data_IF_068302606483
#
_entry.id   IF_068302606483
#
_cell.length_a   1.000
_cell.length_b   1.000
_cell.length_c   1.000
_cell.angle_alpha   90.00
_cell.angle_beta   90.00
_cell.angle_gamma   90.00
#
_symmetry.space_group_name_H-M   'P 1'
#
loop_
_entity.id
_entity.type
_entity.pdbx_description
1 polymer ?
#
# COMPACT_ATOMS: atom_id res chain seq x y z
N UNK A 1 30.78 -65.61 22.02
CA UNK A 1 30.52 -65.40 22.84
C UNK A 1 31.63 -65.31 23.81
N UNK A 2 31.58 -64.44 24.64
CA UNK A 2 32.66 -63.27 25.58
C UNK A 2 33.27 -64.66 26.97
N UNK A 3 33.93 -65.07 27.16
CA UNK A 3 34.33 -65.81 28.26
C UNK A 3 34.82 -64.86 29.38
N UNK A 4 34.44 -64.62 30.54
CA UNK A 4 35.10 -64.14 31.96
C UNK A 4 35.87 -65.09 32.75
N UNK A 5 36.98 -64.55 32.91
CA UNK A 5 37.68 -65.05 33.79
C UNK A 5 37.57 -64.77 35.59
N UNK A 6 37.06 -65.50 36.54
CA UNK A 6 36.86 -65.11 37.41
C UNK A 6 38.33 -64.60 38.53
N UNK A 7 38.52 -63.41 38.98
CA UNK A 7 40.14 -63.36 39.60
C UNK A 7 40.13 -64.09 40.88
N UNK A 8 39.33 -65.01 41.33
CA UNK A 8 39.37 -65.51 42.85
C UNK A 8 40.02 -66.75 42.38
N UNK A 9 39.69 -67.57 41.44
CA UNK A 9 40.13 -68.74 41.08
C UNK A 9 40.22 -69.27 40.00
N UNK A 10 40.89 -68.53 39.23
CA UNK A 10 41.30 -68.30 37.47
C UNK A 10 40.65 -69.40 36.48
N UNK A 11 39.13 -69.49 37.21
CA UNK A 11 38.00 -70.17 36.23
C UNK A 11 37.79 -69.42 35.11
N UNK A 12 37.29 -70.06 34.09
CA UNK A 12 36.85 -69.38 32.69
C UNK A 12 35.89 -70.01 32.16
N UNK A 13 34.83 -69.29 32.33
CA UNK A 13 33.37 -69.90 31.94
C UNK A 13 32.70 -68.83 31.04
N UNK A 14 31.81 -69.75 30.10
CA UNK A 14 31.14 -68.83 29.40
C UNK A 14 29.31 -68.92 30.54
N UNK A 15 29.48 -68.03 31.35
CA UNK A 15 28.00 -67.74 32.16
C UNK A 15 27.08 -66.61 32.17
N UNK A 16 26.08 -66.80 31.85
CA UNK A 16 24.76 -65.59 31.99
C UNK A 16 24.66 -64.90 33.90
N UNK A 17 25.55 -65.39 34.20
CA UNK A 17 24.96 -65.00 35.74
C UNK A 17 26.37 -64.67 37.17
N UNK A 18 26.24 -63.72 37.58
CA UNK A 18 27.04 -62.80 38.18
C UNK A 18 27.74 -63.75 39.27
N UNK A 19 27.40 -64.89 39.49
CA UNK A 19 28.70 -65.66 40.01
C UNK A 19 29.52 -66.40 39.61
N UNK A 20 30.42 -67.11 40.11
CA UNK A 20 31.14 -67.72 39.45
C UNK A 20 30.90 -68.77 40.22
N UNK A 21 30.55 -70.22 38.73
CA UNK A 21 30.37 -71.57 39.45
C UNK A 21 31.33 -72.63 40.18
N UNK A 22 33.06 -71.76 40.25
CA UNK A 22 33.40 -72.67 40.83
C UNK A 22 33.83 -72.06 42.02
N UNK A 23 33.59 -71.09 42.68
CA UNK A 23 34.00 -70.41 43.93
C UNK A 23 33.00 -69.60 44.42
N UNK A 24 31.69 -69.43 44.20
CA UNK A 24 30.34 -68.83 44.65
C UNK A 24 30.97 -67.43 44.85
N UNK A 25 31.87 -66.56 44.25
CA UNK A 25 32.07 -65.17 44.48
C UNK A 25 32.07 -64.70 43.04
N UNK A 26 31.46 -63.19 43.01
CA UNK A 26 30.73 -62.29 42.40
C UNK A 26 32.08 -62.13 40.99
N UNK A 27 32.02 -62.17 40.00
CA UNK A 27 32.53 -61.42 38.88
C UNK A 27 32.85 -60.15 39.62
N UNK A 28 34.14 -59.65 38.95
CA UNK A 28 34.22 -58.23 39.17
C UNK A 28 32.74 -57.00 38.48
N UNK A 29 32.73 -55.81 39.25
CA UNK A 29 31.71 -55.32 37.94
C UNK A 29 32.43 -54.48 37.12
N UNK A 30 31.89 -55.40 35.89
CA UNK A 30 32.03 -54.58 34.61
C UNK A 30 31.52 -52.93 34.68
N UNK A 31 32.87 -52.27 34.36
CA UNK A 31 32.86 -50.25 34.83
C UNK A 31 31.31 -49.76 34.15
N UNK A 32 30.08 -50.08 34.46
CA UNK A 32 28.89 -49.45 34.06
C UNK A 32 28.80 -47.47 34.70
N UNK A 33 29.62 -47.50 35.78
CA UNK A 33 30.04 -45.77 35.36
C UNK A 33 31.13 -45.27 34.78
N UNK A 34 31.70 -45.98 33.68
CA UNK A 34 32.61 -45.32 32.42
C UNK A 34 31.52 -45.40 31.66
N UNK A 35 30.83 -45.93 31.45
CA UNK A 35 29.96 -45.97 29.95
C UNK A 35 28.91 -44.94 30.34
N UNK A 36 28.50 -44.63 31.74
CA UNK A 36 27.88 -43.42 31.61
C UNK A 36 28.21 -42.54 31.48
N UNK A 37 29.57 -42.18 31.82
CA UNK A 37 30.37 -40.85 31.52
C UNK A 37 30.41 -40.20 30.49
N UNK A 38 31.02 -41.66 29.13
CA UNK A 38 30.49 -41.24 27.83
C UNK A 38 29.44 -41.08 27.63
N UNK A 39 28.85 -41.50 27.86
CA UNK A 39 27.29 -41.11 27.37
C UNK A 39 27.13 -39.81 27.86
N UNK A 40 27.02 -39.21 28.82
CA UNK A 40 26.95 -37.97 29.35
C UNK A 40 27.70 -37.06 28.42
N UNK A 41 28.98 -37.26 28.06
CA UNK A 41 29.86 -36.55 27.51
C UNK A 41 29.33 -36.18 25.96
N UNK A 42 28.95 -37.38 25.44
CA UNK A 42 28.31 -37.48 24.33
C UNK A 42 27.31 -36.67 23.98
N UNK A 43 26.20 -36.53 25.30
CA UNK A 43 25.30 -35.33 24.85
C UNK A 43 25.51 -34.59 25.40
N UNK A 44 26.61 -34.19 25.85
CA UNK A 44 26.97 -32.67 25.81
C UNK A 44 27.54 -32.31 24.84
N UNK A 45 28.09 -32.89 24.30
CA UNK A 45 28.95 -32.58 22.78
C UNK A 45 28.07 -32.39 21.73
N UNK A 46 26.69 -32.87 22.26
CA UNK A 46 25.70 -32.72 20.50
C UNK A 46 24.75 -31.83 20.97
N UNK A 47 24.46 -31.56 22.42
CA UNK A 47 24.24 -30.16 22.83
C UNK A 47 25.11 -28.84 22.22
N UNK A 48 25.78 -29.32 22.65
CA UNK A 48 27.18 -27.64 22.21
C UNK A 48 26.68 -27.92 20.76
N UNK A 49 27.05 -28.87 19.92
CA UNK A 49 27.03 -28.84 18.42
C UNK A 49 25.86 -28.18 17.59
N UNK A 50 24.54 -28.70 18.73
CA UNK A 50 23.42 -28.16 18.35
C UNK A 50 23.22 -26.78 18.42
N UNK A 51 23.95 -26.24 19.33
CA UNK A 51 23.66 -25.08 19.51
C UNK A 51 24.68 -24.10 18.75
N UNK A 52 25.52 -24.53 18.52
CA UNK A 52 26.84 -24.03 17.54
C UNK A 52 25.91 -23.96 15.99
N UNK A 53 25.63 -25.02 15.59
CA UNK A 53 24.73 -25.00 14.25
C UNK A 53 23.42 -24.48 14.33
N UNK A 54 22.31 -24.01 15.58
CA UNK A 54 21.53 -23.43 15.89
C UNK A 54 21.74 -21.81 15.72
N UNK A 55 23.63 -21.53 15.46
CA UNK A 55 23.44 -19.62 15.74
C UNK A 55 23.90 -19.74 14.02
N UNK A 56 23.77 -20.66 13.20
CA UNK A 56 23.42 -20.06 11.77
C UNK A 56 22.43 -18.84 11.65
N UNK A 57 22.90 -17.46 11.23
CA UNK A 57 21.76 -17.09 11.24
C UNK A 57 21.07 -17.34 9.92
N UNK A 58 19.84 -17.58 10.44
CA UNK A 58 18.58 -17.94 9.54
C UNK A 58 18.09 -16.06 9.11
N UNK A 59 18.94 -16.29 7.60
CA UNK A 59 18.45 -15.23 6.87
C UNK A 59 16.72 -15.66 6.73
N UNK A 60 15.84 -14.84 7.17
CA UNK A 60 14.59 -15.31 7.71
C UNK A 60 14.36 -15.16 6.08
N UNK A 61 14.26 -16.16 5.30
CA UNK A 61 13.52 -16.06 3.67
C UNK A 61 12.34 -15.32 4.03
N UNK A 62 12.61 -13.79 3.71
CA UNK A 62 11.21 -13.06 3.56
C UNK A 62 10.04 -13.53 2.74
N UNK A 63 9.10 -14.19 3.46
CA UNK A 63 7.96 -14.76 2.58
C UNK A 63 6.98 -13.84 1.70
N UNK A 64 6.49 -14.13 0.87
CA UNK A 64 5.66 -13.20 0.16
C UNK A 64 4.45 -12.26 1.13
N UNK A 65 4.01 -13.24 1.80
CA UNK A 65 2.98 -12.82 3.04
C UNK A 65 3.32 -12.08 3.77
N UNK A 66 4.70 -11.96 4.08
CA UNK A 66 5.20 -10.59 5.24
C UNK A 66 5.04 -9.54 4.39
N UNK A 67 5.28 -9.47 3.10
CA UNK A 67 5.64 -8.48 2.31
C UNK A 67 4.06 -7.78 2.14
N UNK A 68 2.89 -8.11 2.38
CA UNK A 68 2.01 -8.00 1.81
C UNK A 68 1.19 -7.49 2.91
N UNK A 69 1.79 -7.63 4.16
CA UNK A 69 1.36 -7.71 5.83
C UNK A 69 1.79 -6.38 5.83
N UNK A 70 3.35 -5.91 5.90
CA UNK A 70 3.89 -4.58 6.01
C UNK A 70 3.32 -3.63 4.84
N UNK A 71 2.75 -3.75 4.16
CA UNK A 71 2.22 -3.33 2.78
C UNK A 71 0.48 -2.46 3.70
N UNK A 72 0.01 -3.78 3.53
CA UNK A 72 -1.77 -3.42 4.18
C UNK A 72 -1.33 -2.63 5.20
N UNK A 73 -0.71 -2.62 6.33
CA UNK A 73 -0.24 -2.45 7.78
C UNK A 73 -0.34 -0.93 7.14
N UNK A 74 0.33 -0.30 6.42
CA UNK A 74 0.62 0.92 6.12
C UNK A 74 -0.50 1.69 6.27
N UNK A 75 -1.67 1.54 6.11
CA UNK A 75 -2.24 2.97 6.21
C UNK A 75 -2.99 2.35 7.81
N UNK A 76 -3.18 3.96 8.11
CA UNK A 76 -3.94 4.28 9.56
C UNK A 76 -3.62 3.54 10.86
N UNK A 77 -4.98 3.25 11.50
CA UNK A 77 -4.37 2.62 13.15
C UNK A 77 -3.99 1.43 13.09
N UNK A 78 -4.27 0.75 12.46
CA UNK A 78 -3.62 -0.78 11.81
C UNK A 78 -1.98 -0.70 11.76
N UNK A 79 -1.61 0.07 11.22
CA UNK A 79 0.02 -0.24 10.93
C UNK A 79 0.65 0.40 12.42
N UNK A 80 -0.40 0.60 13.41
CA UNK A 80 0.57 0.83 14.83
C UNK A 80 1.15 -0.97 15.22
N UNK A 81 -0.06 -1.99 14.77
CA UNK A 81 -0.21 -3.20 15.17
C UNK A 81 0.94 -4.02 14.57
N UNK A 82 1.54 -4.01 13.58
CA UNK A 82 2.90 -4.48 12.55
C UNK A 82 3.80 -3.56 12.51
N UNK A 83 3.86 -2.99 13.34
CA UNK A 83 5.20 -1.55 13.81
C UNK A 83 6.47 -2.58 13.93
N UNK A 84 6.39 -3.40 15.15
CA UNK A 84 7.75 -4.25 15.34
C UNK A 84 8.18 -5.26 14.22
N UNK A 85 6.73 -5.89 13.95
CA UNK A 85 6.83 -6.95 12.66
C UNK A 85 7.52 -6.63 11.96
N UNK A 86 7.09 -5.45 11.43
CA UNK A 86 7.65 -4.98 9.73
C UNK A 86 8.82 -4.52 9.71
N UNK A 87 9.30 -4.15 10.95
CA UNK A 87 10.75 -3.47 11.23
C UNK A 87 11.68 -4.08 11.04
N UNK A 88 12.91 -3.37 9.50
CA UNK A 88 13.90 -4.31 9.60
C UNK A 88 13.68 -4.99 8.76
N UNK A 89 12.55 -5.47 7.93
CA UNK A 89 12.08 -5.92 6.75
C UNK A 89 12.60 -5.51 5.08
N UNK A 90 12.84 -6.05 4.48
CA UNK A 90 12.63 -5.87 2.95
C UNK A 90 11.34 -5.75 2.57
N UNK A 91 11.39 -4.82 1.80
CA UNK A 91 9.97 -4.69 1.36
C UNK A 91 10.09 -4.17 -0.17
N UNK A 92 9.29 -4.50 -1.14
CA UNK A 92 8.91 -3.89 -2.69
C UNK A 92 7.66 -3.47 -2.56
N UNK A 93 7.62 -1.63 -3.07
CA UNK A 93 6.34 -1.33 -3.02
C UNK A 93 6.73 -0.45 -4.39
N UNK A 94 5.37 -1.20 -5.08
CA UNK A 94 5.14 -0.48 -6.47
C UNK A 94 3.85 1.28 -5.93
N UNK A 95 4.38 2.36 -6.66
CA UNK A 95 3.33 3.54 -6.09
C UNK A 95 4.05 4.52 -7.43
N UNK A 96 2.85 5.30 -6.82
CA UNK A 96 3.08 6.93 -7.92
C UNK A 96 4.11 7.63 -6.36
N UNK A 97 4.60 8.66 -7.55
CA UNK A 97 6.04 9.75 -7.18
C UNK A 97 4.47 10.87 -6.51
N UNK A 98 4.37 11.35 -5.25
CA UNK A 98 3.40 12.42 -5.31
C UNK A 98 3.87 13.64 -4.75
N UNK A 99 5.39 13.77 -4.05
CA UNK A 99 6.18 14.80 -3.17
C UNK A 99 7.67 14.51 -3.05
N UNK A 100 8.22 15.64 -3.66
CA UNK A 100 9.84 15.47 -3.25
C UNK A 100 10.36 16.47 -2.74
N UNK A 101 11.08 16.45 -1.47
CA UNK A 101 11.36 16.71 -1.01
C UNK A 101 12.75 17.08 -0.26
N UNK A 102 13.76 17.33 -1.19
CA UNK A 102 15.16 17.40 -1.24
C UNK A 102 15.66 15.86 -1.25
N UNK A 103 16.19 15.30 -0.60
CA UNK A 103 16.70 13.90 -1.00
C UNK A 103 15.56 12.75 -0.74
N UNK A 104 14.36 13.03 -0.21
CA UNK A 104 13.31 12.33 0.20
C UNK A 104 12.20 12.43 -0.95
N UNK A 105 11.15 11.71 -1.20
CA UNK A 105 9.64 11.82 -1.53
C UNK A 105 8.98 10.82 -0.62
N UNK A 106 7.57 10.89 -0.90
CA UNK A 106 6.25 10.34 -0.95
C UNK A 106 6.10 10.02 -1.93
N UNK A 107 5.68 8.83 -1.75
CA UNK A 107 4.79 7.25 -2.68
C UNK A 107 3.64 7.05 -2.02
N UNK A 108 2.67 6.85 -3.34
CA UNK A 108 1.32 6.65 -3.49
C UNK A 108 1.11 5.07 -3.51
N UNK A 109 0.87 4.12 -3.14
CA UNK A 109 -0.04 2.96 -4.04
C UNK A 109 -0.89 3.50 -4.87
N UNK A 110 -1.80 3.81 -4.65
CA UNK A 110 -2.63 4.69 -5.82
C UNK A 110 -2.43 5.96 -6.67
N UNK A 111 -2.75 5.68 -7.55
CA UNK A 111 -2.86 7.18 -8.84
C UNK A 111 -3.21 8.44 -8.10
N UNK A 112 -4.70 8.14 -7.44
CA UNK A 112 -5.01 9.05 -7.05
C UNK A 112 -4.91 8.87 -4.71
N UNK A 113 -4.62 10.27 -4.81
CA UNK A 113 -4.70 10.33 -2.89
C UNK A 113 -6.43 10.00 -2.59
N UNK A 114 -6.69 9.30 -2.48
CA UNK A 114 -8.01 8.73 -2.02
C UNK A 114 -8.31 8.19 -0.74
N UNK A 115 -9.41 7.65 -0.02
CA UNK A 115 -9.30 6.84 1.02
C UNK A 115 -9.13 5.41 1.14
N UNK A 116 -7.69 5.32 1.58
CA UNK A 116 -7.24 3.81 1.45
C UNK A 116 -5.89 3.68 0.91
N UNK A 117 -5.52 4.61 0.33
CA UNK A 117 -4.48 4.81 -0.55
C UNK A 117 -3.49 4.54 0.68
N UNK A 118 -2.38 3.75 0.42
CA UNK A 118 -1.23 3.79 1.24
C UNK A 118 0.15 4.79 1.00
N UNK A 119 0.37 6.02 1.93
CA UNK A 119 1.46 6.45 1.67
C UNK A 119 2.78 5.99 2.46
N UNK A 120 4.17 6.18 1.63
CA UNK A 120 5.31 5.69 2.43
C UNK A 120 5.89 6.88 2.19
N UNK A 121 7.31 7.31 3.19
CA UNK A 121 7.59 8.08 2.58
C UNK A 121 9.15 7.11 2.63
N UNK A 122 9.98 7.76 1.45
CA UNK A 122 11.08 7.29 0.99
C UNK A 122 12.45 7.90 0.94
N UNK A 123 13.36 7.14 1.59
CA UNK A 123 15.06 7.65 1.59
C UNK A 123 15.81 6.91 0.89
N UNK A 124 16.13 7.61 -0.43
CA UNK A 124 16.90 6.39 -1.50
C UNK A 124 18.06 6.36 -1.13
N UNK A 125 19.31 5.53 -1.12
CA UNK A 125 20.21 4.97 -0.41
C UNK A 125 21.21 5.98 -1.30
N UNK A 126 21.20 6.93 -2.04
CA UNK A 126 21.52 7.43 -2.68
C UNK A 126 21.38 8.99 -3.20
N UNK A 127 22.31 9.97 -2.53
CA UNK A 127 21.14 11.54 -3.33
C UNK A 127 20.86 11.95 -4.39
N UNK A 128 20.94 10.63 -5.47
CA UNK A 128 21.02 10.72 -6.80
C UNK A 128 19.99 9.95 -7.45
N UNK A 129 19.13 10.25 -7.10
CA UNK A 129 18.07 9.27 -7.54
C UNK A 129 16.82 10.39 -8.28
N UNK A 130 16.98 10.13 -9.57
CA UNK A 130 15.48 10.89 -10.49
C UNK A 130 14.65 10.25 -10.78
N UNK A 131 14.07 10.57 -9.68
CA UNK A 131 12.16 10.95 -10.36
C UNK A 131 11.19 12.05 -10.41
N UNK A 132 10.43 11.71 -11.41
CA UNK A 132 9.13 12.80 -11.79
C UNK A 132 7.75 12.77 -10.78
N UNK A 133 7.74 14.16 -10.55
CA UNK A 133 6.30 14.04 -10.00
C UNK A 133 5.17 13.23 -10.79
N UNK A 134 4.49 12.78 -9.90
CA UNK A 134 3.69 11.73 -10.43
C UNK A 134 3.89 10.31 -11.36
N UNK A 135 5.24 9.96 -11.44
CA UNK A 135 5.97 8.54 -12.00
C UNK A 135 5.89 7.60 -11.24
N UNK A 136 5.36 6.52 -12.08
CA UNK A 136 5.39 5.08 -11.69
C UNK A 136 6.90 4.95 -11.26
N UNK A 137 6.69 3.92 -9.87
CA UNK A 137 8.01 3.59 -9.77
C UNK A 137 8.02 1.97 -9.16
N UNK A 138 8.70 1.57 -8.59
CA UNK A 138 9.03 0.29 -8.07
C UNK A 138 10.21 0.60 -6.86
N UNK A 139 10.25 0.55 -5.59
CA UNK A 139 10.50 0.88 -4.43
C UNK A 139 11.11 -0.57 -3.76
N UNK A 140 12.33 -0.96 -3.65
CA UNK A 140 12.73 -1.56 -2.56
C UNK A 140 14.01 -1.24 -1.90
N UNK A 141 13.59 -2.05 -0.13
CA UNK A 141 14.43 -1.01 0.49
C UNK A 141 13.92 -1.43 1.83
N UNK A 142 14.28 -1.38 3.25
CA UNK A 142 14.28 -1.59 4.13
C UNK A 142 13.06 -0.80 4.87
N UNK A 143 11.93 -1.52 5.60
CA UNK A 143 11.16 -0.78 6.34
C UNK A 143 11.63 -0.81 7.72
N UNK A 144 11.85 0.99 7.87
CA UNK A 144 12.15 1.36 9.34
C UNK A 144 10.86 1.30 10.18
N UNK A 145 10.43 2.36 9.89
CA UNK A 145 9.36 2.92 10.78
C UNK A 145 7.67 3.61 10.86
N UNK A 146 7.20 3.63 11.42
CA UNK A 146 5.84 3.49 11.03
C UNK A 146 5.97 5.74 11.65
N UNK A 147 6.10 7.01 11.09
CA UNK A 147 5.66 8.11 11.30
C UNK A 147 4.73 8.56 12.04
N UNK A 148 4.62 10.00 12.35
CA UNK A 148 3.91 10.44 13.06
C UNK A 148 2.90 10.84 11.93
N UNK A 149 1.49 10.00 12.08
CA UNK A 149 0.41 10.23 10.84
C UNK A 149 0.28 9.21 10.49
N UNK A 150 0.78 8.14 10.85
CA UNK A 150 0.28 6.44 10.64
C UNK A 150 0.60 5.86 9.20
N UNK A 151 1.90 6.43 8.86
CA UNK A 151 2.55 6.64 7.32
C UNK A 151 3.66 5.57 7.39
N UNK A 152 3.96 4.93 6.71
CA UNK A 152 5.28 3.56 6.42
C UNK A 152 6.20 4.78 6.01
N UNK A 153 7.40 3.89 6.66
CA UNK A 153 8.91 4.57 6.28
C UNK A 153 9.63 3.60 5.72
N UNK A 154 10.47 3.63 4.30
CA UNK A 154 11.41 2.95 3.79
C UNK A 154 12.55 3.91 3.52
N UNK A 155 13.79 3.02 4.56
CA UNK A 155 14.82 3.77 4.45
C UNK A 155 15.75 2.52 3.34
N UNK A 156 16.95 3.42 3.10
CA UNK A 156 17.51 2.62 2.28
C UNK A 156 17.15 2.23 0.57
N UNK A 157 16.54 3.03 0.40
CA UNK A 157 15.72 2.62 -1.05
C UNK A 157 16.53 2.68 -2.22
N UNK A 158 16.24 1.45 -3.22
CA UNK A 158 16.37 1.68 -4.73
C UNK A 158 15.29 1.34 -5.33
N UNK A 159 15.38 2.33 -6.45
CA UNK A 159 14.23 3.31 -7.70
C UNK A 159 14.42 2.39 -8.65
N UNK A 160 13.49 1.66 -8.89
CA UNK A 160 13.45 1.36 -10.56
C UNK A 160 11.96 2.22 -11.11
N UNK A 161 12.03 3.17 -11.99
CA UNK A 161 11.03 3.73 -12.94
C UNK A 161 10.50 2.91 -13.79
N UNK A 162 8.96 2.73 -13.58
CA UNK A 162 8.07 1.78 -14.43
C UNK A 162 7.64 3.04 -15.64
N UNK A 163 8.19 2.77 -16.98
CA UNK A 163 7.53 3.08 -18.08
C UNK A 163 5.97 2.86 -18.26
N UNK A 164 5.33 4.17 -18.04
CA UNK A 164 3.69 3.26 -18.38
C UNK A 164 3.59 3.13 -19.76
N UNK A 165 2.56 1.95 -19.72
CA UNK A 165 2.06 1.84 -21.26
C UNK A 165 1.18 2.84 -21.61
N UNK A 166 1.28 2.84 -23.10
CA UNK A 166 0.48 4.03 -23.97
C UNK A 166 -0.93 3.98 -23.50
N UNK A 167 -1.60 2.60 -23.43
CA UNK A 167 -2.82 2.34 -23.07
C UNK A 167 -3.38 3.10 -21.54
N UNK A 168 -2.52 2.99 -20.53
CA UNK A 168 -2.42 3.69 -19.01
C UNK A 168 -2.79 5.22 -19.56
N UNK A 169 -1.59 5.74 -20.39
CA UNK A 169 -1.82 6.74 -20.29
C UNK A 169 -3.02 7.84 -21.17
N UNK A 170 -3.46 6.92 -22.41
CA UNK A 170 -4.86 7.45 -22.86
C UNK A 170 -6.07 6.93 -22.13
N UNK A 171 -5.91 6.18 -21.00
CA UNK A 171 -7.20 6.38 -20.06
C UNK A 171 -7.04 6.94 -19.23
N UNK A 172 -5.83 7.33 -18.56
CA UNK A 172 -5.87 8.90 -18.07
C UNK A 172 -6.38 10.14 -18.24
N UNK A 173 -5.58 10.40 -19.88
CA UNK A 173 -6.36 11.76 -20.80
C UNK A 173 -7.55 11.25 -20.93
N UNK A 174 -8.20 10.54 -20.80
CA UNK A 174 -9.64 10.28 -21.00
C UNK A 174 -10.69 10.89 -19.45
N UNK A 175 -9.92 10.19 -17.99
CA UNK A 175 -10.76 10.50 -17.26
C UNK A 175 -10.34 11.95 -17.01
N UNK A 176 -9.45 12.91 -17.39
CA UNK A 176 -8.76 14.45 -17.33
C UNK A 176 -10.07 14.77 -18.01
N UNK A 177 -10.37 14.61 -19.10
CA UNK A 177 -10.77 15.22 -20.08
C UNK A 177 -12.99 15.00 -19.43
N UNK A 178 -13.15 13.89 -19.00
CA UNK A 178 -13.92 13.82 -18.30
C UNK A 178 -14.34 14.68 -16.99
N UNK A 179 -13.36 14.38 -16.38
CA UNK A 179 -13.47 15.36 -15.16
C UNK A 179 -13.74 16.50 -15.86
N UNK A 180 -12.72 17.65 -16.87
CA UNK A 180 -12.81 19.09 -17.12
C UNK A 180 -14.40 18.98 -17.76
N UNK A 181 -14.94 17.95 -18.41
CA UNK A 181 -16.16 17.98 -19.25
C UNK A 181 -17.14 18.23 -18.16
N UNK A 182 -17.45 17.85 -16.81
CA UNK A 182 -18.38 17.47 -15.75
C UNK A 182 -18.42 18.70 -15.16
N UNK A 183 -16.91 19.75 -14.87
CA UNK A 183 -16.80 20.95 -14.45
C UNK A 183 -17.33 22.18 -15.50
N UNK A 184 -17.20 22.00 -16.69
CA UNK A 184 -17.33 22.67 -17.28
C UNK A 184 -19.26 23.01 -17.55
N UNK A 185 -19.47 21.66 -17.73
CA UNK A 185 -21.17 21.21 -17.70
C UNK A 185 -21.54 21.56 -16.59
N UNK A 186 -21.21 21.64 -15.07
CA UNK A 186 -21.24 22.28 -13.85
C UNK A 186 -21.24 23.89 -13.69
N UNK A 187 -20.11 24.59 -14.32
CA UNK A 187 -20.30 25.65 -14.92
C UNK A 187 -21.56 26.52 -15.63
N UNK A 188 -21.20 25.77 -16.44
CA UNK A 188 -22.23 26.26 -17.43
C UNK A 188 -24.03 26.24 -16.72
N UNK A 189 -24.21 25.08 -16.12
CA UNK A 189 -25.56 25.13 -14.79
C UNK A 189 -25.87 26.39 -14.14
N UNK A 190 -25.08 26.75 -13.47
CA UNK A 190 -24.81 27.76 -12.72
C UNK A 190 -25.05 29.04 -13.37
N UNK A 191 -24.15 29.40 -14.67
CA UNK A 191 -24.48 30.28 -15.86
C UNK A 191 -25.82 30.22 -16.42
N UNK A 192 -26.66 29.38 -16.53
CA UNK A 192 -28.08 29.17 -17.25
C UNK A 192 -29.21 30.33 -15.51
N UNK A 193 -28.53 29.52 -13.97
CA UNK A 193 -29.74 29.52 -13.58
C UNK A 193 -29.67 31.45 -13.21
N UNK A 194 -28.32 31.77 -13.15
CA UNK A 194 -28.07 32.86 -12.62
C UNK A 194 -29.06 34.12 -13.94
N UNK A 195 -28.65 33.71 -15.19
CA UNK A 195 -29.62 34.20 -16.25
C UNK A 195 -30.97 34.17 -16.14
N UNK A 196 -31.37 32.89 -15.85
CA UNK A 196 -32.75 32.76 -15.66
C UNK A 196 -33.37 33.66 -14.37
N UNK A 197 -32.62 33.73 -13.23
CA UNK A 197 -32.93 34.48 -12.04
C UNK A 197 -33.10 35.93 -12.67
N UNK A 198 -32.01 36.36 -13.10
CA UNK A 198 -31.92 38.37 -13.47
C UNK A 198 -32.78 38.14 -14.44
N UNK A 199 -33.33 37.38 -15.53
CA UNK A 199 -34.50 37.39 -16.46
C UNK A 199 -36.06 37.59 -15.55
N UNK A 200 -36.34 36.73 -14.78
CA UNK A 200 -37.63 36.50 -13.41
C UNK A 200 -37.75 38.17 -12.77
N UNK A 201 -36.69 38.37 -12.46
CA UNK A 201 -36.06 39.67 -12.07
C UNK A 201 -36.90 40.92 -12.54
N UNK A 202 -36.39 40.87 -13.87
CA UNK A 202 -36.43 42.08 -14.77
C UNK A 202 -38.11 42.53 -15.34
N UNK A 203 -38.82 40.64 -15.48
CA UNK A 203 -39.62 40.42 -15.44
C UNK A 203 -40.62 39.55 -14.75
N UNK A 204 -41.19 40.09 -13.62
CA UNK A 204 -42.54 39.54 -12.63
C UNK A 204 -43.10 38.60 -13.32
N UNK A 205 -43.23 37.69 -12.94
CA UNK A 205 -44.45 36.69 -13.54
C UNK A 205 -44.09 35.93 -14.66
N UNK A 206 -42.94 35.86 -15.10
CA UNK A 206 -42.19 34.74 -16.19
C UNK A 206 -41.81 33.54 -15.24
N UNK A 207 -42.18 32.20 -15.22
CA UNK A 207 -41.15 31.42 -14.97
C UNK A 207 -40.55 30.40 -15.73
N UNK A 208 -39.51 30.45 -15.65
CA UNK A 208 -38.27 29.83 -16.08
C UNK A 208 -38.10 28.70 -15.76
N UNK A 209 -37.29 27.28 -16.69
CA UNK A 209 -37.72 25.76 -16.06
C UNK A 209 -36.02 25.84 -15.08
N UNK A 210 -36.31 25.07 -14.57
CA UNK A 210 -35.42 25.00 -13.61
C UNK A 210 -33.99 24.13 -13.87
N UNK A 211 -33.06 23.97 -13.53
CA UNK A 211 -31.60 23.19 -13.53
C UNK A 211 -31.51 22.02 -13.57
N UNK A 212 -32.67 21.42 -13.12
CA UNK A 212 -33.18 20.32 -13.18
C UNK A 212 -34.14 19.53 -14.86
N UNK A 213 -34.20 20.74 -14.99
CA UNK A 213 -34.85 20.05 -16.98
C UNK A 213 -34.49 20.57 -17.90
N UNK A 214 -32.87 20.93 -17.69
CA UNK A 214 -31.96 21.02 -18.73
C UNK A 214 -30.89 20.78 -19.18
N UNK A 215 -30.97 20.22 -20.71
CA UNK A 215 -29.96 19.11 -21.82
C UNK A 215 -29.08 20.33 -21.61
N UNK A 216 -27.66 19.53 -21.48
CA UNK A 216 -26.40 20.03 -21.58
C UNK A 216 -25.75 21.29 -22.80
N UNK A 217 -27.50 21.15 -23.88
CA UNK A 217 -27.20 22.29 -24.73
C UNK A 217 -27.40 23.61 -25.10
N UNK A 218 -28.06 23.79 -23.91
CA UNK A 218 -28.41 25.24 -24.17
C UNK A 218 -27.49 26.80 -23.25
N UNK A 219 -26.64 26.11 -23.05
CA UNK A 219 -25.20 27.16 -22.52
C UNK A 219 -24.24 26.74 -23.55
N UNK A 220 -23.43 27.84 -24.05
CA UNK A 220 -22.10 27.30 -25.02
C UNK A 220 -21.07 28.83 -24.21
N UNK A 221 -19.79 27.61 -23.97
CA UNK A 221 -17.90 28.27 -23.78
C UNK A 221 -18.25 29.25 -25.21
N UNK A 222 -17.66 30.24 -24.94
CA UNK A 222 -17.11 31.05 -26.51
C UNK A 222 -15.19 30.90 -26.50
N UNK A 223 -14.71 31.10 -27.02
CA UNK A 223 -13.49 30.94 -26.95
C UNK A 223 -12.52 32.16 -26.49
N UNK A 224 -13.38 33.17 -26.46
CA UNK A 224 -13.03 34.57 -25.31
C UNK A 224 -12.96 34.61 -23.62
N UNK A 225 -13.97 33.26 -23.58
CA UNK A 225 -13.72 32.53 -22.32
C UNK A 225 -15.63 33.06 -21.71
N UNK A 226 -16.19 33.73 -22.42
CA UNK A 226 -17.61 34.20 -22.12
C UNK A 226 -18.69 33.13 -22.33
N UNK A 227 -19.43 33.33 -21.46
CA UNK A 227 -20.74 32.06 -21.43
C UNK A 227 -21.88 32.80 -22.09
N UNK A 228 -22.45 32.15 -23.05
CA UNK A 228 -23.72 32.37 -23.91
C UNK A 228 -24.63 31.33 -23.53
N UNK A 229 -26.08 31.75 -22.98
CA UNK A 229 -26.79 31.14 -22.70
C UNK A 229 -28.20 31.53 -23.08
N UNK A 230 -28.87 29.90 -23.91
CA UNK A 230 -30.15 30.87 -24.21
C UNK A 230 -31.14 30.01 -23.56
N UNK A 231 -32.30 30.44 -23.15
CA UNK A 231 -33.23 30.02 -22.62
C UNK A 231 -34.83 30.36 -22.90
N UNK A 232 -35.42 29.66 -22.36
CA UNK A 232 -37.21 29.84 -22.62
C UNK A 232 -37.95 29.84 -21.18
N UNK A 233 -38.39 31.15 -21.29
CA UNK A 233 -39.09 31.06 -19.78
C UNK A 233 -40.96 31.24 -20.21
N UNK A 234 -41.83 30.93 -20.14
CA UNK A 234 -43.02 31.11 -19.85
C UNK A 234 -44.13 32.14 -18.93
N UNK A 235 -44.81 32.85 -19.98
CA UNK A 235 -45.97 34.11 -18.93
C UNK A 235 -46.94 33.50 -19.73
N UNK A 236 -47.94 33.30 -18.99
CA UNK A 236 -49.07 32.25 -18.70
C UNK A 236 -49.01 31.21 -20.14
N UNK A 237 -49.70 31.44 -21.46
CA UNK A 237 -49.83 30.84 -22.28
C UNK A 237 -48.65 31.28 -23.36
N UNK A 238 -48.07 31.85 -23.26
CA UNK A 238 -47.01 32.41 -23.80
C UNK A 238 -45.24 32.18 -23.54
N UNK A 239 -44.53 31.70 -24.59
CA UNK A 239 -43.37 31.33 -24.44
C UNK A 239 -42.48 32.66 -24.71
N UNK A 240 -41.17 33.12 -23.87
CA UNK A 240 -40.24 34.07 -23.86
C UNK A 240 -38.87 33.51 -23.57
N UNK A 241 -38.24 33.71 -25.42
CA UNK A 241 -36.83 33.09 -25.40
C UNK A 241 -36.23 34.49 -24.62
N UNK A 242 -34.53 33.82 -24.29
CA UNK A 242 -34.10 34.78 -23.65
C UNK A 242 -32.54 34.30 -23.93
N UNK A 243 -31.60 35.54 -24.06
CA UNK A 243 -30.03 35.42 -24.22
C UNK A 243 -29.63 36.07 -23.69
N UNK A 244 -28.64 35.61 -22.56
CA UNK A 244 -27.48 36.17 -22.10
C UNK A 244 -25.81 35.94 -22.36
N UNK A 245 -25.44 36.81 -21.90
CA UNK A 245 -24.07 36.76 -21.99
C UNK A 245 -23.23 36.55 -20.50
N UNK A 246 -22.27 36.15 -20.15
CA UNK A 246 -21.67 36.30 -18.89
C UNK A 246 -19.88 36.91 -18.83
N UNK A 247 -20.31 37.94 -18.86
CA UNK A 247 -18.77 39.00 -18.87
C UNK A 247 -18.45 38.82 -16.87
N UNK A 248 -17.17 38.51 -16.62
CA UNK A 248 -16.95 38.66 -15.55
C UNK A 248 -17.58 37.88 -13.79
N UNK A 249 -18.11 36.66 -14.79
CA UNK A 249 -19.32 36.39 -13.82
C UNK A 249 -20.70 36.94 -13.53
N UNK A 250 -21.33 38.38 -13.99
CA UNK A 250 -22.38 38.93 -14.39
C UNK A 250 -23.04 38.58 -15.57
N UNK A 251 -24.29 37.86 -15.28
CA UNK A 251 -25.55 37.70 -16.32
C UNK A 251 -25.80 39.33 -17.00
N UNK A 252 -25.74 39.36 -18.28
CA UNK A 252 -26.64 40.34 -19.02
C UNK A 252 -27.23 39.60 -20.25
N UNK A 253 -28.58 40.24 -20.34
CA UNK A 253 -29.69 39.67 -20.75
C UNK A 253 -29.52 40.79 -21.90
N UNK A 254 -29.29 40.40 -23.18
CA UNK A 254 -29.01 40.32 -24.36
C UNK A 254 -29.88 40.60 -25.20
N UNK A 255 -30.70 39.81 -25.16
CA UNK A 255 -31.69 39.56 -26.67
C UNK A 255 -32.89 39.03 -25.69
N UNK A 256 -34.34 39.27 -25.83
CA UNK A 256 -36.02 38.50 -25.65
C UNK A 256 -36.53 39.10 -26.70
N UNK A 257 -37.28 37.39 -27.11
CA UNK A 257 -38.43 37.36 -28.16
C UNK A 257 -39.87 36.69 -27.54
N UNK A 258 -41.17 37.10 -27.88
CA UNK A 258 -42.39 37.04 -27.16
C UNK A 258 -42.97 36.16 -28.07
N UNK A 259 -43.64 34.60 -27.77
CA UNK A 259 -43.74 33.96 -28.80
C UNK A 259 -45.44 33.84 -28.48
#
# INVERSE_FOLDING_TARGET
MASIKCKNCDHQSETTGNLCPACGKEYPPTNSNVYIFYLFVLAIVVLVLLFLFSNEEVEEEITKEDIAICIKGSSGYKGKLYKDTCKDKSVQVTGFVKAIDGNEFTLYTSDQIEYGSHKFYVYPKSNRFKVGLDQKVIVEGIFDSYSFGGYARVDDAVIKPIELADSEINARQRKENAKKLKSQQKEMLFAYMACAEEFELSKPGTECPKASDLNSESAHLQEDGSIHVDGLCFFGKRSITFSCEFQNGLPTIKEFKIH
#
